data_IF_636104693803
#
_entry.id   IF_636104693803
#
_cell.length_a   1.000
_cell.length_b   1.000
_cell.length_c   1.000
_cell.angle_alpha   90.00
_cell.angle_beta   90.00
_cell.angle_gamma   90.00
#
_symmetry.space_group_name_H-M   'P 1'
#
loop_
_entity.id
_entity.type
_entity.pdbx_description
1 polymer ?
#
# COMPACT_ATOMS: atom_id res chain seq x y z
N UNK A 1 12.09 8.70 17.03
CA UNK A 1 11.88 7.94 17.93
C UNK A 1 10.42 6.99 17.51
N UNK A 2 10.50 5.53 18.03
CA UNK A 2 9.02 4.99 17.52
C UNK A 2 8.47 5.06 19.24
N UNK A 3 7.19 5.61 18.88
CA UNK A 3 6.04 5.11 19.99
C UNK A 3 4.96 3.76 20.01
N UNK A 4 5.06 2.80 20.43
CA UNK A 4 4.08 1.37 19.99
C UNK A 4 3.32 1.50 21.21
N UNK A 5 1.76 1.36 20.74
CA UNK A 5 1.06 0.81 21.35
C UNK A 5 0.47 -0.38 20.98
N UNK A 6 0.39 -1.68 22.30
CA UNK A 6 -0.43 -2.72 21.50
C UNK A 6 -1.59 -2.70 22.77
N UNK A 7 -2.56 -2.75 22.10
CA UNK A 7 -4.21 -2.80 22.84
C UNK A 7 -4.26 -1.78 23.69
N UNK A 8 -4.11 -0.61 23.20
CA UNK A 8 -4.06 0.50 23.86
C UNK A 8 -3.04 0.92 25.17
N UNK A 9 -1.83 0.20 25.48
CA UNK A 9 -1.11 0.27 26.32
C UNK A 9 0.40 0.38 25.74
N UNK A 10 1.15 1.44 25.90
CA UNK A 10 2.84 2.03 25.56
C UNK A 10 2.96 0.51 25.90
N UNK A 11 3.80 0.01 24.84
CA UNK A 11 4.65 -1.71 25.08
C UNK A 11 5.41 -1.76 23.64
N UNK A 12 6.73 -2.66 23.57
CA UNK A 12 7.24 -2.42 22.79
C UNK A 12 8.01 -4.04 22.71
N UNK A 13 7.29 -4.85 23.25
CA UNK A 13 6.97 -6.23 22.94
C UNK A 13 5.73 -7.30 23.11
N UNK A 14 6.15 -8.14 22.00
CA UNK A 14 4.72 -8.85 21.46
C UNK A 14 5.07 -10.34 21.96
N UNK A 15 4.03 -10.94 22.36
CA UNK A 15 4.15 -12.42 22.82
C UNK A 15 4.35 -13.52 21.50
N UNK A 16 5.61 -14.26 22.16
CA UNK A 16 6.38 -15.34 21.04
C UNK A 16 4.42 -16.16 20.08
N UNK A 17 3.78 -16.34 20.91
CA UNK A 17 2.44 -16.86 20.92
C UNK A 17 1.81 -16.42 20.07
N UNK A 18 1.72 -14.94 19.63
CA UNK A 18 0.79 -14.01 18.72
C UNK A 18 1.06 -14.70 17.93
N UNK A 19 -0.05 -14.70 17.00
CA UNK A 19 -0.21 -15.54 15.52
C UNK A 19 0.40 -14.26 14.20
N UNK A 20 0.42 -13.66 14.60
CA UNK A 20 1.20 -12.53 14.07
C UNK A 20 2.71 -12.59 13.79
N UNK A 21 3.58 -13.27 15.01
CA UNK A 21 5.01 -13.66 15.27
C UNK A 21 4.60 -15.18 14.03
N UNK A 22 4.03 -16.09 14.84
CA UNK A 22 4.17 -17.65 14.45
C UNK A 22 3.70 -17.99 12.41
N UNK A 23 2.29 -16.82 12.67
CA UNK A 23 1.77 -17.21 10.94
C UNK A 23 1.75 -16.17 9.60
N UNK A 24 2.35 -14.92 10.25
CA UNK A 24 1.32 -13.79 10.18
C UNK A 24 0.08 -13.62 9.74
N UNK A 25 -0.83 -14.00 10.99
CA UNK A 25 -2.06 -14.09 10.52
C UNK A 25 -3.00 -12.87 10.92
N UNK A 26 -2.83 -12.21 10.43
CA UNK A 26 -2.92 -10.89 10.29
C UNK A 26 -3.02 -9.63 9.14
N UNK A 27 -3.86 -8.59 9.40
CA UNK A 27 -3.30 -7.65 8.46
C UNK A 27 -3.16 -5.91 8.99
N UNK A 28 -2.74 -5.58 7.63
CA UNK A 28 -2.17 -4.18 8.25
C UNK A 28 -2.63 -2.60 7.44
N UNK A 29 -2.38 -1.60 7.99
CA UNK A 29 -2.26 -0.42 7.26
C UNK A 29 -1.26 0.75 7.65
N UNK A 30 -0.85 0.99 6.73
CA UNK A 30 0.13 2.73 6.95
C UNK A 30 -0.97 3.86 6.83
N UNK A 31 -0.55 4.53 7.59
CA UNK A 31 -1.23 6.19 7.41
C UNK A 31 -0.27 7.39 7.41
N UNK A 32 -0.33 8.10 6.46
CA UNK A 32 0.26 9.55 6.73
C UNK A 32 -0.40 10.44 7.58
N UNK A 33 0.19 10.80 9.09
CA UNK A 33 0.04 11.90 9.30
C UNK A 33 0.42 13.31 8.91
N UNK A 34 -0.61 14.39 9.21
CA UNK A 34 -0.28 15.42 8.01
C UNK A 34 -0.30 16.59 9.61
N UNK A 35 0.17 17.65 10.18
CA UNK A 35 -0.07 18.17 10.98
C UNK A 35 -1.06 17.71 12.08
N UNK A 36 -0.50 16.74 12.38
CA UNK A 36 -1.44 15.88 13.76
C UNK A 36 -3.06 15.18 13.09
N UNK A 37 -3.03 14.94 11.79
CA UNK A 37 -4.38 14.54 11.23
C UNK A 37 -4.14 13.26 10.46
N UNK A 38 -4.32 11.64 10.71
CA UNK A 38 -4.32 10.88 10.06
C UNK A 38 -5.23 11.06 8.68
N UNK A 39 -4.31 11.15 7.31
CA UNK A 39 -5.24 11.15 6.17
C UNK A 39 -5.60 10.06 5.98
N UNK A 40 -6.76 9.94 5.36
CA UNK A 40 -8.02 9.08 4.61
C UNK A 40 -8.09 8.11 5.78
N UNK A 41 -8.59 8.76 6.92
CA UNK A 41 -8.49 7.37 8.28
C UNK A 41 -9.67 6.75 8.26
N UNK A 42 -10.53 6.87 8.00
CA UNK A 42 -12.32 6.46 7.25
C UNK A 42 -11.61 5.52 6.30
N UNK A 43 -11.03 5.67 5.29
CA UNK A 43 -10.81 4.59 3.77
C UNK A 43 -9.59 3.71 4.86
N UNK A 44 -8.77 4.01 5.89
CA UNK A 44 -8.01 2.97 6.34
C UNK A 44 -8.36 1.87 7.41
N UNK A 45 -9.62 2.30 8.12
CA UNK A 45 -10.51 1.86 8.79
C UNK A 45 -11.47 0.59 8.02
N UNK A 46 -11.63 1.36 6.73
CA UNK A 46 -12.81 0.09 6.37
C UNK A 46 -11.54 -0.72 5.51
N UNK A 47 -10.37 -0.46 4.79
CA UNK A 47 -9.72 -1.61 4.46
C UNK A 47 -9.47 -2.80 5.74
N UNK A 48 -8.88 -2.19 6.96
CA UNK A 48 -8.92 -2.63 7.79
C UNK A 48 -10.17 -3.99 8.49
N UNK A 49 -11.33 -3.36 8.39
CA UNK A 49 -12.58 -3.89 8.25
C UNK A 49 -12.43 -4.73 7.21
N UNK A 50 -11.84 -4.71 6.43
CA UNK A 50 -12.23 -5.99 4.81
C UNK A 50 -11.36 -6.88 5.41
N UNK A 51 -10.12 -6.74 5.80
CA UNK A 51 -8.97 -7.14 5.99
C UNK A 51 -9.39 -8.42 6.67
N UNK A 52 -9.86 -8.41 8.74
CA UNK A 52 -10.56 -8.62 9.38
C UNK A 52 -11.62 -9.48 9.08
N UNK A 53 -12.65 -9.33 8.23
CA UNK A 53 -13.84 -10.00 7.35
C UNK A 53 -13.07 -11.40 6.96
N UNK A 54 -12.17 -10.89 5.71
CA UNK A 54 -11.52 -11.91 5.09
C UNK A 54 -11.23 -12.87 5.88
N UNK A 55 -10.17 -12.34 6.62
CA UNK A 55 -9.46 -13.10 7.28
C UNK A 55 -9.89 -13.90 8.53
N UNK A 56 -11.58 -13.71 8.77
CA UNK A 56 -11.92 -14.37 10.08
C UNK A 56 -11.47 -13.78 10.98
N UNK A 57 -10.76 -13.21 10.87
CA UNK A 57 -10.24 -12.72 12.60
C UNK A 57 -10.72 -12.17 13.58
N UNK A 58 -10.82 -12.23 15.05
CA UNK A 58 -11.48 -11.21 16.03
C UNK A 58 -11.90 -9.92 15.67
N UNK A 59 -12.98 -9.10 15.82
CA UNK A 59 -13.57 -7.81 15.25
C UNK A 59 -12.51 -7.51 16.36
N UNK A 60 -12.21 -6.19 16.43
CA UNK A 60 -11.28 -4.66 17.24
C UNK A 60 -12.52 -3.95 17.51
N UNK A 61 -12.82 -3.66 18.55
CA UNK A 61 -12.91 -2.23 19.08
C UNK A 61 -13.23 -1.16 18.14
N UNK A 62 -13.63 -0.91 17.00
CA UNK A 62 -13.34 0.58 15.80
C UNK A 62 -13.59 1.56 16.63
N UNK A 63 -14.26 1.65 17.40
CA UNK A 63 -14.48 3.18 18.14
C UNK A 63 -13.03 3.64 18.69
N UNK A 64 -13.01 2.74 19.66
CA UNK A 64 -11.69 2.79 20.42
C UNK A 64 -10.68 2.70 19.52
N UNK A 65 -10.17 2.03 18.62
CA UNK A 65 -9.08 1.78 17.58
C UNK A 65 -8.75 3.55 16.86
N UNK A 66 -10.26 3.96 16.83
CA UNK A 66 -10.27 5.29 15.56
C UNK A 66 -9.91 6.57 16.88
N UNK A 67 -9.80 6.06 17.94
CA UNK A 67 -9.71 7.39 18.80
C UNK A 67 -8.80 6.90 19.20
N UNK A 68 -7.89 6.20 19.35
CA UNK A 68 -6.36 5.99 19.53
C UNK A 68 -5.67 5.75 19.09
N UNK A 69 -6.16 5.98 17.09
CA UNK A 69 -4.86 6.47 15.98
C UNK A 69 -5.12 8.05 15.87
N UNK A 70 -5.93 8.75 16.46
CA UNK A 70 -6.01 10.49 16.66
C UNK A 70 -5.37 10.59 17.91
N UNK A 71 -5.42 9.92 18.94
CA UNK A 71 -4.23 10.02 19.94
C UNK A 71 -2.60 10.13 19.32
N UNK A 72 -2.60 9.08 19.52
CA UNK A 72 -1.11 8.79 18.44
C UNK A 72 -1.14 9.62 17.62
N UNK A 73 -1.74 10.54 16.99
CA UNK A 73 -1.50 11.31 15.92
C UNK A 73 -0.71 12.67 16.83
N UNK A 74 -1.62 12.76 17.58
CA UNK A 74 -1.31 13.99 18.39
C UNK A 74 0.10 14.12 19.23
N UNK A 75 0.71 12.81 19.23
CA UNK A 75 1.67 12.24 20.31
C UNK A 75 3.08 13.00 19.07
N UNK A 76 2.75 12.90 18.10
CA UNK A 76 3.55 13.32 16.41
C UNK A 76 4.12 15.20 17.02
N UNK A 77 5.56 15.28 16.68
CA UNK A 77 6.22 16.18 17.51
C UNK A 77 6.75 17.25 15.64
N UNK A 78 6.57 16.37 14.49
CA UNK A 78 6.75 17.03 13.34
C UNK A 78 5.64 17.03 12.58
N UNK A 79 5.75 17.72 11.12
CA UNK A 79 4.15 18.28 10.58
C UNK A 79 3.91 17.00 9.83
N UNK A 80 4.59 16.05 9.11
CA UNK A 80 4.65 14.66 8.89
C UNK A 80 4.87 13.23 9.75
N UNK A 81 4.24 12.44 9.51
CA UNK A 81 4.23 11.20 10.35
C UNK A 81 3.61 9.98 9.81
N UNK A 82 4.41 8.48 10.35
CA UNK A 82 3.57 8.13 9.50
C UNK A 82 3.04 7.03 11.04
N UNK A 83 1.82 6.60 10.91
CA UNK A 83 1.15 5.43 11.68
C UNK A 83 0.94 4.29 11.25
N UNK A 84 1.50 3.15 11.60
CA UNK A 84 1.21 1.62 11.47
C UNK A 84 0.36 0.86 12.33
N UNK A 85 -0.77 0.14 11.61
CA UNK A 85 -1.90 -0.37 12.24
C UNK A 85 -1.88 -1.82 11.49
N UNK A 86 -1.11 -2.59 13.07
CA UNK A 86 -1.65 -3.98 12.36
C UNK A 86 -2.45 -4.73 13.75
N UNK A 87 -3.52 -5.66 12.80
CA UNK A 87 -4.37 -6.35 13.24
C UNK A 87 -3.61 -7.60 13.25
N UNK A 88 -3.75 -8.50 14.33
CA UNK A 88 -3.56 -9.76 14.58
C UNK A 88 -4.81 -10.48 14.98
N UNK A 89 -4.56 -11.87 15.35
CA UNK A 89 -5.69 -13.14 15.33
C UNK A 89 -5.65 -12.98 16.58
N UNK A 90 -4.50 -12.58 17.96
CA UNK A 90 -4.23 -12.72 19.56
C UNK A 90 -3.13 -13.80 19.54
N UNK A 91 -2.63 -14.32 20.72
CA UNK A 91 -2.25 -15.03 21.20
C UNK A 91 -2.72 -16.56 21.73
N UNK A 92 -1.93 -17.60 21.44
CA UNK A 92 -2.43 -18.99 21.66
C UNK A 92 -2.57 -19.51 20.46
N UNK A 93 -3.79 -21.18 20.67
CA UNK A 93 -3.73 -21.61 19.94
C UNK A 93 -3.31 -22.88 19.01
N UNK A 94 -3.39 -23.62 18.31
CA UNK A 94 -2.52 -25.11 17.94
C UNK A 94 -3.04 -25.36 16.52
N UNK A 95 -1.44 -25.24 16.05
CA UNK A 95 -1.22 -25.19 14.96
C UNK A 95 -2.21 -24.06 13.78
N UNK A 96 -3.18 -24.51 12.37
CA UNK A 96 -3.78 -23.79 12.09
C UNK A 96 -5.27 -23.61 12.90
N UNK A 97 -5.57 -24.09 13.78
CA UNK A 97 -7.14 -23.77 14.21
C UNK A 97 -7.53 -22.27 14.42
N UNK A 98 -8.65 -22.27 14.53
CA UNK A 98 -9.08 -20.86 14.67
C UNK A 98 -9.66 -20.41 15.81
N UNK A 99 -10.18 -21.64 16.41
CA UNK A 99 -10.98 -22.07 17.41
C UNK A 99 -10.38 -21.40 18.76
N UNK A 100 -11.65 -20.91 19.43
CA UNK A 100 -10.83 -20.32 20.99
C UNK A 100 -10.57 -18.58 20.81
N UNK A 101 -10.62 -17.92 19.71
CA UNK A 101 -10.25 -16.77 19.76
C UNK A 101 -11.09 -15.78 19.52
N UNK A 102 -10.78 -14.71 20.88
CA UNK A 102 -12.05 -13.79 20.76
C UNK A 102 -11.50 -12.57 21.01
N UNK A 103 -10.34 -12.11 20.98
CA UNK A 103 -10.05 -11.10 20.94
C UNK A 103 -8.59 -10.88 20.38
N UNK A 104 -8.82 -10.03 19.29
CA UNK A 104 -7.95 -9.49 18.06
C UNK A 104 -6.65 -9.15 19.64
N UNK A 105 -5.25 -8.79 18.66
CA UNK A 105 -3.76 -8.25 18.88
C UNK A 105 -4.52 -7.05 18.31
N UNK A 106 -4.11 -5.50 18.49
CA UNK A 106 -4.26 -4.54 17.67
C UNK A 106 -2.47 -3.39 18.06
N UNK A 107 -1.76 -3.56 17.18
CA UNK A 107 -0.56 -2.79 17.42
C UNK A 107 -0.87 -1.10 16.61
N UNK A 108 -0.34 -0.34 17.00
CA UNK A 108 -0.18 1.07 16.85
C UNK A 108 0.99 1.56 16.71
N UNK A 109 1.90 1.90 15.75
CA UNK A 109 2.94 2.45 15.90
C UNK A 109 2.90 3.88 14.59
N UNK A 110 4.05 5.09 15.59
CA UNK A 110 4.00 6.06 14.98
C UNK A 110 5.70 6.08 14.90
N UNK A 111 5.94 6.51 13.80
CA UNK A 111 7.26 6.64 13.42
C UNK A 111 7.44 7.86 12.58
N UNK A 112 8.89 8.41 12.20
CA UNK A 112 9.04 9.27 11.70
C UNK A 112 8.46 9.10 9.98
N UNK A 113 8.48 10.23 8.97
CA UNK A 113 7.87 9.89 7.64
C UNK A 113 8.96 10.34 7.03
N UNK A 114 9.14 9.10 5.94
CA UNK A 114 10.19 9.30 4.95
C UNK A 114 10.71 10.19 4.09
N UNK A 115 11.49 11.45 4.28
CA UNK A 115 11.68 12.56 3.85
C UNK A 115 11.66 12.48 2.34
N UNK A 116 12.69 11.26 1.90
CA UNK A 116 13.39 10.81 0.31
C UNK A 116 11.57 11.34 -0.24
N UNK A 117 10.55 10.63 0.05
CA UNK A 117 8.82 11.06 -0.71
C UNK A 117 8.93 12.52 -1.32
N UNK A 118 9.01 13.32 -0.58
CA UNK A 118 8.92 14.43 -0.69
C UNK A 118 9.74 15.28 -1.83
N UNK A 119 10.81 14.48 -2.21
CA UNK A 119 12.06 15.15 -3.36
C UNK A 119 11.55 14.16 -4.21
N UNK A 120 10.90 12.93 -4.26
CA UNK A 120 10.53 12.21 -5.51
C UNK A 120 8.98 12.49 -6.28
N UNK A 121 8.23 13.36 -5.13
CA UNK A 121 6.75 13.89 -5.57
C UNK A 121 7.48 15.27 -6.73
N UNK A 122 8.62 15.77 -6.20
CA UNK A 122 9.13 16.95 -7.39
C UNK A 122 9.56 16.29 -8.53
N UNK A 123 10.40 15.52 -9.07
CA UNK A 123 11.54 14.56 -9.30
C UNK A 123 10.96 13.87 -10.16
N UNK A 124 10.08 12.90 -9.75
CA UNK A 124 9.77 12.20 -10.31
C UNK A 124 10.64 10.48 -10.14
N UNK A 125 10.09 9.39 -10.70
CA UNK A 125 10.99 8.03 -10.42
C UNK A 125 11.14 7.12 -11.08
N UNK A 126 12.14 6.47 -10.91
CA UNK A 126 12.73 5.44 -11.91
C UNK A 126 12.59 4.05 -11.63
N UNK A 127 11.59 3.25 -12.28
CA UNK A 127 10.97 1.99 -12.15
C UNK A 127 11.84 0.59 -12.69
N UNK A 128 12.02 -0.52 -12.16
CA UNK A 128 12.34 -1.45 -12.88
C UNK A 128 11.22 -2.96 -12.52
N UNK A 129 11.78 -3.48 -13.93
CA UNK A 129 10.26 -4.57 -13.79
C UNK A 129 11.10 -6.00 -12.66
N UNK A 130 10.15 -6.20 -12.13
CA UNK A 130 10.16 -7.53 -10.84
C UNK A 130 10.73 -8.89 -11.52
N UNK A 131 11.99 -9.56 -11.36
CA UNK A 131 11.81 -11.06 -11.67
C UNK A 131 11.16 -11.66 -10.68
N UNK A 132 10.55 -11.34 -9.62
CA UNK A 132 10.16 -12.10 -8.60
C UNK A 132 8.74 -11.90 -9.00
N UNK A 133 7.51 -12.70 -9.26
CA UNK A 133 6.23 -12.14 -9.15
C UNK A 133 5.33 -12.44 -8.29
N UNK A 134 4.01 -11.79 -7.77
CA UNK A 134 3.48 -11.97 -6.91
C UNK A 134 2.85 -13.48 -6.99
N UNK A 135 2.70 -14.08 -5.58
CA UNK A 135 1.10 -15.27 -6.01
C UNK A 135 0.23 -14.64 -6.48
N UNK A 136 -0.28 -15.47 -6.90
CA UNK A 136 -2.01 -15.69 -7.64
C UNK A 136 -2.93 -16.38 -6.40
N UNK A 137 -3.99 -15.64 -5.41
CA UNK A 137 -4.24 -16.21 -4.61
C UNK A 137 -5.85 -15.56 -4.16
N UNK A 138 -7.23 -15.83 -5.12
CA UNK A 138 -8.14 -15.05 -5.15
C UNK A 138 -8.60 -14.78 -3.45
N UNK A 139 -8.44 -15.55 -2.86
CA UNK A 139 -8.79 -15.45 -1.41
C UNK A 139 -8.22 -14.72 -0.53
N UNK A 140 -6.41 -13.82 -1.04
CA UNK A 140 -6.25 -13.07 -0.63
C UNK A 140 -5.97 -11.95 -0.94
N UNK A 141 -6.17 -12.31 -2.20
CA UNK A 141 -6.49 -10.88 -3.61
C UNK A 141 -7.04 -9.54 -2.78
N UNK A 142 -6.01 -8.00 -3.07
CA UNK A 142 -6.71 -7.14 -2.59
C UNK A 142 -6.59 -6.98 -1.19
N UNK A 143 -6.44 -7.90 -0.33
CA UNK A 143 -6.19 -8.11 1.26
C UNK A 143 -4.53 -7.12 1.63
N UNK A 144 -4.48 -6.40 2.56
CA UNK A 144 -3.16 -5.84 2.69
C UNK A 144 -2.90 -6.72 4.26
N UNK A 145 -2.58 -8.37 3.95
CA UNK A 145 -2.04 -9.35 5.10
C UNK A 145 -0.63 -8.85 5.60
N UNK A 146 -0.47 -9.71 6.62
CA UNK A 146 1.30 -9.69 6.96
C UNK A 146 2.12 -10.45 6.24
N UNK A 147 1.83 -11.66 5.44
CA UNK A 147 2.86 -12.51 4.50
C UNK A 147 2.98 -11.41 3.64
N UNK A 148 4.64 -10.87 3.67
CA UNK A 148 5.25 -9.91 2.58
C UNK A 148 6.47 -10.15 2.33
N UNK A 149 6.84 -11.48 2.30
CA UNK A 149 7.65 -12.28 1.40
C UNK A 149 8.71 -11.88 0.78
N UNK A 150 7.16 -11.73 -0.36
CA UNK A 150 7.07 -11.47 -1.86
C UNK A 150 8.30 -9.81 -2.02
N UNK A 151 7.43 -9.33 -1.63
CA UNK A 151 7.32 -7.71 -1.15
C UNK A 151 8.88 -6.88 -0.77
N UNK A 152 9.53 -8.51 0.35
CA UNK A 152 10.90 -8.17 0.69
C UNK A 152 12.10 -8.64 -0.08
N UNK A 153 11.73 -9.66 -0.51
CA UNK A 153 12.71 -9.99 -2.00
C UNK A 153 12.70 -9.03 -2.98
N UNK A 154 11.46 -8.45 -3.53
CA UNK A 154 11.42 -7.40 -4.41
C UNK A 154 12.13 -6.28 -4.31
N UNK A 155 12.21 -5.91 -2.62
CA UNK A 155 12.65 -4.49 -2.00
C UNK A 155 14.02 -4.94 -2.14
N UNK A 156 14.66 -5.95 -2.09
CA UNK A 156 16.38 -6.58 -2.41
C UNK A 156 16.67 -5.98 -3.80
N UNK A 157 15.66 -6.56 -4.59
CA UNK A 157 16.06 -6.15 -6.03
C UNK A 157 15.96 -4.84 -6.65
N UNK A 158 15.17 -4.15 -5.83
CA UNK A 158 15.57 -2.42 -6.00
C UNK A 158 16.61 -1.86 -6.00
N UNK A 159 16.81 -2.41 -4.68
CA UNK A 159 17.81 -1.91 -3.68
C UNK A 159 19.49 -2.12 -4.53
N UNK A 160 19.38 -3.46 -4.65
CA UNK A 160 20.46 -4.07 -5.63
C UNK A 160 20.72 -3.02 -6.96
N UNK A 161 19.67 -2.60 -7.35
CA UNK A 161 19.43 -2.08 -9.02
C UNK A 161 19.82 -0.78 -9.00
N UNK A 162 19.58 -0.78 -7.78
CA UNK A 162 19.78 1.28 -6.91
C UNK A 162 18.33 2.43 -8.17
N UNK A 163 17.07 1.68 -8.44
CA UNK A 163 15.89 2.06 -8.76
C UNK A 163 15.18 2.49 -7.58
N UNK A 164 14.27 3.42 -7.88
CA UNK A 164 13.35 3.78 -6.46
C UNK A 164 12.40 2.79 -6.09
N UNK A 165 11.67 1.93 -7.60
CA UNK A 165 10.32 0.80 -7.29
C UNK A 165 10.47 -0.15 -8.30
N UNK A 166 9.92 -1.02 -8.13
CA UNK A 166 9.64 -2.36 -9.46
C UNK A 166 8.19 -2.24 -9.61
N UNK A 167 7.85 -2.77 -10.92
CA UNK A 167 6.56 -2.79 -11.64
C UNK A 167 7.04 -4.49 -11.34
N UNK A 168 5.48 -4.89 -10.63
CA UNK A 168 5.00 -6.61 -10.27
C UNK A 168 4.49 -6.96 -11.46
N UNK A 169 4.34 -8.25 -11.32
CA UNK A 169 3.06 -8.99 -11.84
C UNK A 169 3.35 -10.20 -11.35
N UNK A 170 1.64 -11.09 -11.24
CA UNK A 170 1.50 -12.51 -10.92
C UNK A 170 2.29 -13.73 -11.49
N UNK A 171 2.07 -14.47 -10.65
CA UNK A 171 2.70 -15.86 -11.42
C UNK A 171 2.18 -16.60 -12.80
N UNK A 172 0.79 -15.74 -14.01
CA UNK A 172 0.87 -15.81 -14.79
C UNK A 172 1.59 -14.18 -15.59
N UNK A 173 2.32 -13.46 -15.27
CA UNK A 173 2.47 -12.25 -15.86
C UNK A 173 2.14 -11.28 -16.31
N UNK A 174 0.80 -11.43 -15.45
CA UNK A 174 -0.08 -10.55 -15.83
C UNK A 174 0.41 -9.07 -14.70
N UNK A 175 0.19 -7.72 -14.99
CA UNK A 175 0.66 -6.53 -14.44
C UNK A 175 -0.52 -6.54 -13.55
N UNK A 176 0.40 -5.95 -11.85
CA UNK A 176 -0.23 -5.91 -11.03
C UNK A 176 -0.30 -4.83 -10.30
N UNK A 177 1.19 -4.12 -10.73
CA UNK A 177 1.03 -3.03 -9.63
C UNK A 177 2.85 -2.98 -9.69
N UNK A 178 2.72 -2.15 -8.43
CA UNK A 178 4.25 -2.00 -7.72
C UNK A 178 4.71 -2.80 -6.36
N UNK A 179 6.06 -2.89 -6.34
CA UNK A 179 6.16 -3.58 -4.57
C UNK A 179 5.26 -2.98 -3.35
N UNK A 180 5.24 -1.34 -3.24
CA UNK A 180 4.38 -1.05 -2.58
C UNK A 180 4.00 -0.18 -3.04
N UNK A 181 3.23 -0.21 -4.27
CA UNK A 181 2.23 0.97 -4.61
C UNK A 181 1.04 0.33 -6.10
N UNK A 182 0.31 0.89 -6.43
CA UNK A 182 -0.43 0.93 -7.42
C UNK A 182 -0.81 1.68 -8.39
N UNK A 183 -0.57 1.30 -9.49
CA UNK A 183 -0.22 1.56 -11.34
C UNK A 183 -1.40 2.07 -11.67
N UNK A 184 -1.48 3.41 -12.45
CA UNK A 184 -2.05 4.22 -13.52
C UNK A 184 -1.40 4.46 -14.64
N UNK A 185 -2.01 4.09 -15.57
CA UNK A 185 -1.43 4.54 -17.20
C UNK A 185 -2.19 5.58 -17.54
N UNK A 186 -1.71 6.15 -18.76
CA UNK A 186 -2.40 7.04 -19.33
C UNK A 186 -2.30 7.05 -20.89
N UNK A 187 -3.32 6.85 -21.55
CA UNK A 187 -3.09 7.11 -22.56
C UNK A 187 -4.37 7.85 -23.43
N UNK A 188 -3.50 9.16 -23.91
CA UNK A 188 -5.08 10.33 -24.38
C UNK A 188 -5.73 10.97 -22.82
N UNK A 189 -7.19 10.46 -23.21
CA UNK A 189 -8.41 10.58 -22.49
C UNK A 189 -8.31 9.11 -21.17
N UNK A 190 -7.85 7.92 -21.99
CA UNK A 190 -7.79 6.77 -21.18
C UNK A 190 -6.79 6.24 -20.37
N UNK A 191 -7.72 6.20 -18.77
CA UNK A 191 -6.75 5.52 -17.61
C UNK A 191 -6.89 4.02 -17.35
N UNK A 192 -5.69 3.61 -17.71
CA UNK A 192 -5.35 1.89 -17.24
C UNK A 192 -5.25 1.55 -15.74
N UNK A 193 -5.56 0.92 -14.83
CA UNK A 193 -5.22 0.62 -13.53
C UNK A 193 -5.41 -1.24 -13.96
N UNK A 194 -4.36 -2.04 -12.78
CA UNK A 194 -4.72 -3.47 -12.96
C UNK A 194 -5.99 -3.92 -12.34
N UNK A 195 -6.53 -5.23 -13.02
CA UNK A 195 -7.76 -5.50 -11.87
C UNK A 195 -6.65 -6.47 -10.81
N UNK A 196 -7.49 -6.53 -9.47
CA UNK A 196 -6.92 -7.41 -8.58
C UNK A 196 -7.37 -8.14 -8.19
N UNK A 197 -8.80 -9.09 -8.83
CA UNK A 197 -9.32 -9.86 -8.44
C UNK A 197 -8.51 -11.29 -7.45
N UNK A 198 -7.24 -11.20 -8.72
CA UNK A 198 -6.54 -12.60 -8.36
C UNK A 198 -5.12 -12.44 -7.52
N UNK A 199 -4.18 -11.08 -7.65
CA UNK A 199 -3.58 -11.26 -6.86
C UNK A 199 -3.45 -9.44 -5.92
N UNK A 200 -2.42 -9.14 -5.65
CA UNK A 200 -2.30 -7.40 -5.16
C UNK A 200 -3.11 -7.10 -3.95
N UNK A 201 -2.67 -5.50 -3.87
CA UNK A 201 -3.53 -4.75 -2.52
C UNK A 201 -4.45 -3.54 -3.48
N UNK A 202 -5.64 -3.69 -2.60
CA UNK A 202 -6.16 -2.91 -2.84
C UNK A 202 -6.35 -1.40 -2.55
N UNK A 203 -5.39 -0.19 -2.78
CA UNK A 203 -5.02 0.39 -2.03
C UNK A 203 -5.44 1.46 -1.57
N UNK A 204 -5.60 2.39 -0.35
CA UNK A 204 -6.56 3.27 -0.05
C UNK A 204 -6.41 4.64 -1.12
N UNK A 205 -5.40 4.78 -1.57
CA UNK A 205 -4.82 6.13 -2.65
C UNK A 205 -5.22 5.41 -3.74
N UNK A 206 -5.39 3.99 -4.47
CA UNK A 206 -6.05 3.52 -5.85
C UNK A 206 -7.14 4.40 -5.68
N UNK A 207 -8.20 3.78 -4.36
CA UNK A 207 -9.46 3.99 -4.61
C UNK A 207 -9.89 6.02 -4.73
N UNK A 208 -8.81 6.21 -3.94
CA UNK A 208 -8.83 7.75 -4.14
C UNK A 208 -8.90 8.47 -5.25
N UNK A 209 -7.66 7.67 -5.82
CA UNK A 209 -7.73 8.18 -7.32
C UNK A 209 -8.86 7.62 -8.28
N UNK A 210 -9.51 6.76 -8.16
CA UNK A 210 -10.57 6.10 -8.50
C UNK A 210 -11.54 7.02 -8.99
N UNK A 211 -12.16 7.51 -7.62
CA UNK A 211 -13.66 8.34 -7.02
C UNK A 211 -12.92 9.51 -7.72
N UNK A 212 -11.58 10.46 -7.87
CA UNK A 212 -11.23 11.72 -8.44
C UNK A 212 -11.64 11.67 -9.85
N UNK A 213 -11.26 9.87 -10.55
CA UNK A 213 -11.98 10.35 -11.89
C UNK A 213 -12.73 10.24 -12.34
N UNK A 214 -13.92 9.70 -11.42
CA UNK A 214 -15.40 9.70 -11.85
C UNK A 214 -16.20 10.55 -12.30
N UNK A 215 -15.64 11.58 -11.84
CA UNK A 215 -16.29 13.04 -12.46
C UNK A 215 -15.65 13.94 -13.25
N UNK A 216 -14.94 13.33 -14.07
CA UNK A 216 -14.04 13.72 -15.31
C UNK A 216 -14.15 13.30 -16.33
N UNK A 217 -13.80 14.00 -17.54
CA UNK A 217 -13.46 13.61 -19.18
C UNK A 217 -12.54 12.05 -19.02
N UNK A 218 -12.10 11.75 -18.14
CA UNK A 218 -10.97 10.76 -17.95
C UNK A 218 -12.29 9.05 -18.02
N UNK A 219 -11.46 8.31 -19.36
CA UNK A 219 -12.01 7.00 -18.90
C UNK A 219 -11.25 6.48 -18.57
N UNK A 220 -11.66 5.54 -17.30
CA UNK A 220 -11.12 4.92 -16.66
C UNK A 220 -11.69 3.10 -17.02
N UNK A 221 -10.34 2.33 -17.00
CA UNK A 221 -10.55 0.64 -17.31
C UNK A 221 -9.76 -0.12 -16.49
N UNK A 222 -10.34 -1.05 -16.08
CA UNK A 222 -9.48 -2.55 -15.25
C UNK A 222 -9.16 -2.95 -16.59
N UNK A 223 -7.96 -3.19 -15.97
CA UNK A 223 -7.13 -4.75 -16.95
C UNK A 223 -6.71 -5.49 -16.45
N UNK A 224 -6.77 -6.68 -17.36
CA UNK A 224 -5.73 -8.10 -16.97
C UNK A 224 -4.51 -8.20 -18.06
N UNK A 225 -3.23 -7.55 -18.06
CA UNK A 225 -2.26 -7.84 -19.21
C UNK A 225 -1.24 -7.50 -18.71
N UNK A 226 -0.42 -7.64 -19.80
CA UNK A 226 1.10 -7.75 -19.83
C UNK A 226 1.49 -6.82 -19.74
N UNK A 227 2.82 -6.21 -18.81
CA UNK A 227 3.90 -5.20 -18.82
C UNK A 227 4.00 -4.63 -20.18
N UNK A 228 3.97 -5.02 -21.50
CA UNK A 228 3.95 -4.10 -22.86
C UNK A 228 3.36 -3.31 -23.22
N UNK A 229 2.20 -3.19 -22.14
CA UNK A 229 0.87 -2.27 -22.27
C UNK A 229 1.80 -0.51 -21.76
N UNK A 230 3.06 -0.82 -20.95
CA UNK A 230 3.61 0.53 -20.26
C UNK A 230 4.47 1.03 -21.72
N UNK A 231 4.47 0.26 -22.63
CA UNK A 231 5.26 0.76 -23.53
C UNK A 231 4.64 1.43 -24.56
N UNK A 232 3.32 1.93 -24.43
CA UNK A 232 2.39 2.83 -25.06
C UNK A 232 1.60 3.41 -24.57
N UNK A 233 1.51 3.87 -23.66
CA UNK A 233 1.75 4.77 -22.15
C UNK A 233 2.14 6.21 -22.97
N UNK A 234 1.06 7.57 -21.99
CA UNK A 234 1.99 8.41 -22.35
C UNK A 234 2.31 9.02 -21.11
N UNK A 235 2.11 8.47 -20.10
CA UNK A 235 1.87 8.84 -18.57
C UNK A 235 1.89 7.99 -17.84
N UNK A 236 2.53 7.30 -16.69
CA UNK A 236 2.35 6.15 -15.90
C UNK A 236 3.02 7.17 -14.65
N UNK A 237 1.86 6.80 -13.50
CA UNK A 237 1.80 7.25 -12.32
C UNK A 237 1.73 5.91 -11.19
N UNK A 238 2.59 6.54 -10.16
CA UNK A 238 2.25 5.26 -9.14
C UNK A 238 1.41 5.61 -7.59
N UNK A 239 1.16 5.01 -6.86
CA UNK A 239 0.21 5.35 -5.88
C UNK A 239 0.31 4.61 -4.63
N UNK A 240 0.87 5.41 -3.48
CA UNK A 240 0.29 4.55 -1.94
C UNK A 240 0.04 5.88 -1.18
N UNK A 241 -0.17 5.25 0.52
CA UNK A 241 -1.07 6.07 1.70
C UNK A 241 0.53 6.98 1.82
N UNK A 242 1.28 6.59 1.55
CA UNK A 242 2.74 7.27 1.86
C UNK A 242 3.34 8.62 0.97
N UNK A 243 3.44 8.01 0.15
CA UNK A 243 3.53 8.87 -1.23
C UNK A 243 2.18 8.77 -1.90
N UNK A 244 1.53 9.64 -2.27
CA UNK A 244 0.40 9.53 -2.42
C UNK A 244 -0.29 9.58 -4.08
N UNK A 245 1.03 10.67 -4.51
CA UNK A 245 1.19 9.79 -6.12
C UNK A 245 2.47 10.38 -6.62
N UNK A 246 3.17 9.67 -7.27
CA UNK A 246 4.34 9.84 -7.93
C UNK A 246 4.18 9.68 -9.28
N UNK A 247 4.81 10.35 -10.19
CA UNK A 247 4.99 10.49 -11.36
C UNK A 247 6.33 9.76 -11.52
N UNK A 248 6.30 8.72 -13.45
CA UNK A 248 7.69 7.81 -13.38
C UNK A 248 8.17 8.47 -14.49
N UNK A 249 9.67 8.48 -14.51
CA UNK A 249 10.20 9.26 -15.69
C UNK A 249 10.87 8.18 -16.54
N UNK A 250 10.60 7.01 -16.40
CA UNK A 250 11.56 5.72 -16.64
C UNK A 250 10.91 4.86 -16.30
N UNK A 251 11.11 3.43 -17.22
CA UNK A 251 11.02 2.04 -16.90
C UNK A 251 12.54 1.49 -17.32
N UNK A 252 13.16 0.49 -16.54
CA UNK A 252 14.22 -0.28 -16.79
C UNK A 252 14.11 -1.43 -17.07
N UNK A 253 13.82 -2.16 -18.08
CA UNK A 253 13.82 -3.84 -18.22
C UNK A 253 14.72 -4.11 -18.15
N UNK A 254 16.05 -4.18 -18.18
CA UNK A 254 17.47 -4.94 -17.77
C UNK A 254 18.36 -4.39 -18.13
N UNK A 255 19.94 -4.16 -17.79
CA UNK A 255 20.83 -3.54 -18.12
C UNK A 255 21.15 -2.84 -19.43
N UNK A 256 20.85 -3.39 -20.54
CA UNK A 256 21.09 -3.44 -21.87
C UNK A 256 19.60 -3.53 -22.70
N UNK A 257 18.42 -3.42 -22.56
CA UNK A 257 17.21 -3.46 -22.70
C UNK A 257 16.69 -1.91 -22.95
N UNK A 258 15.41 -1.47 -23.76
CA UNK A 258 15.04 -0.29 -23.90
C UNK A 258 14.32 0.24 -22.93
N UNK A 259 14.67 1.42 -22.60
CA UNK A 259 14.08 2.01 -21.75
C UNK A 259 12.85 2.92 -21.82
N UNK A 260 11.68 2.80 -21.46
CA UNK A 260 10.38 3.38 -21.79
C UNK A 260 10.68 4.60 -20.40
N UNK A 261 10.44 5.75 -21.44
CA UNK A 261 10.04 7.26 -20.84
C UNK A 261 8.85 8.01 -21.11
N UNK A 262 8.30 8.22 -20.31
CA UNK A 262 7.73 9.44 -20.13
C UNK A 262 7.88 10.46 -19.34
N UNK A 263 7.10 11.55 -20.47
CA UNK A 263 7.79 13.20 -20.18
C UNK A 263 6.71 13.70 -20.07
N UNK A 264 5.32 13.39 -20.25
CA UNK A 264 3.81 13.56 -19.63
C UNK A 264 3.52 13.81 -18.01
N UNK A 265 3.24 15.01 -17.52
CA UNK A 265 2.99 15.03 -16.22
C UNK A 265 1.25 15.36 -16.10
N UNK A 266 0.38 15.41 -16.75
CA UNK A 266 -1.11 15.75 -17.09
C UNK A 266 -1.68 15.03 -16.08
N UNK A 267 -1.50 13.68 -15.94
CA UNK A 267 -2.65 13.14 -14.79
C UNK A 267 -2.24 13.15 -13.77
N UNK A 268 -1.08 13.48 -13.48
CA UNK A 268 -0.07 13.51 -12.13
C UNK A 268 -0.44 14.96 -11.69
N UNK A 269 -0.19 16.00 -12.40
CA UNK A 269 -0.76 17.37 -12.26
C UNK A 269 -2.26 17.51 -11.73
N UNK A 270 -2.96 17.03 -12.37
CA UNK A 270 -4.53 17.12 -12.61
C UNK A 270 -4.93 16.20 -10.88
N UNK A 271 -4.45 15.01 -10.35
CA UNK A 271 -4.73 14.41 -9.78
C UNK A 271 -3.54 14.90 -8.12
N UNK A 272 -2.36 15.53 -8.36
CA UNK A 272 -1.84 15.75 -6.96
C UNK A 272 -2.90 16.40 -6.15
N UNK A 273 -3.29 17.77 -6.20
CA UNK A 273 -4.08 18.04 -5.33
C UNK A 273 -4.94 17.62 -4.18
N UNK A 274 -5.77 16.78 -5.19
CA UNK A 274 -6.97 15.63 -4.54
C UNK A 274 -6.31 14.21 -4.23
N UNK A 275 -4.72 13.84 -3.85
CA UNK A 275 -4.38 12.83 -3.72
C UNK A 275 -3.40 13.53 -2.31
N UNK A 276 -3.68 15.08 -1.85
CA UNK A 276 -2.80 15.56 -0.70
C UNK A 276 -4.12 15.74 0.28
N UNK A 277 -5.38 15.47 -0.08
CA UNK A 277 -5.84 15.79 0.88
C UNK A 277 -6.32 14.75 1.67
N UNK A 278 -6.61 15.65 3.09
CA UNK A 278 -6.64 14.42 4.24
C UNK A 278 -7.95 13.62 4.63
N UNK A 279 -8.96 14.53 4.07
CA UNK A 279 -10.32 13.60 3.88
C UNK A 279 -10.85 13.30 2.83
#
# INVERSE_FOLDING_TARGET
>A
MMICWINGEQRNNISVEDRAVQFGDGCFTTIRVVGHQPALLSHHIYRLQKGVKRLLLPTPDWQKLTADINKMAQLNKKDLAVIKIIISRGEGGRGYSIAGFNKATVIISLTDYPAIYLNQQQTGIDLTLSTIPVNNNPYLAGIKHLNRLEQILIKQQIELLNVDEAIVTDTNGILIGCCAANIFLRKGKQIYTPNLDHAGVEGVMRKQVIACLSDTDYELFYISDYPNILAHSDEVIITNALMPILSVNRILTQPKQPVWHYYSRELFIFLLPYCLRLN
#
